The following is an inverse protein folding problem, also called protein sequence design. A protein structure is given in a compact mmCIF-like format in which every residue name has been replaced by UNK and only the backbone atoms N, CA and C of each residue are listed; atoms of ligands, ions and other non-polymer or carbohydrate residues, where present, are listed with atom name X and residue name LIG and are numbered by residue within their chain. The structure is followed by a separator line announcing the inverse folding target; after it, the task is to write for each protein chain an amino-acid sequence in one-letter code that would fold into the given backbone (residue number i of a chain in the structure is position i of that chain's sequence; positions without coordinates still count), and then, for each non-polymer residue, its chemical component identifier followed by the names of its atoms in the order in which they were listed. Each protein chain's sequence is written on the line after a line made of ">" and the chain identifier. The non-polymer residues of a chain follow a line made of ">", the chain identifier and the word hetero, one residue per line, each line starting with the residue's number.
data_IF_654294092733
#
_entry.id   IF_654294092733
#
_cell.length_a   1.000
_cell.length_b   1.000
_cell.length_c   1.000
_cell.angle_alpha   90.00
_cell.angle_beta   90.00
_cell.angle_gamma   90.00
#
_symmetry.space_group_name_H-M   'P 1'
#
loop_
_entity.id
_entity.type
_entity.pdbx_description
1 polymer ?
#
# COMPACT_ATOMS: atom_id res chain seq x y z
N UNK A 1 62.34 12.19 -32.40
CA UNK A 1 62.35 13.82 -32.79
C UNK A 1 61.62 14.55 -32.64
N UNK A 2 61.09 14.82 -31.20
CA UNK A 2 60.56 15.71 -31.28
C UNK A 2 60.06 16.29 -29.52
N UNK A 3 60.91 15.38 -28.38
CA UNK A 3 61.65 15.58 -27.27
C UNK A 3 63.12 15.98 -27.08
N UNK A 4 63.72 15.83 -28.05
CA UNK A 4 65.13 16.28 -28.11
C UNK A 4 65.48 17.76 -28.74
N UNK A 5 64.11 18.96 -29.05
CA UNK A 5 64.98 19.99 -29.12
C UNK A 5 64.63 20.80 -28.27
N UNK A 6 63.43 20.76 -27.41
CA UNK A 6 63.42 21.51 -26.16
C UNK A 6 64.38 21.40 -24.95
N UNK A 7 65.33 20.88 -25.09
CA UNK A 7 66.62 20.63 -24.30
C UNK A 7 67.53 21.77 -24.74
N UNK A 8 67.19 22.03 -26.55
CA UNK A 8 68.39 23.12 -26.43
C UNK A 8 68.74 24.47 -26.49
N UNK A 9 67.27 24.84 -25.92
CA UNK A 9 66.96 26.48 -25.70
C UNK A 9 66.73 26.68 -24.27
N UNK A 10 66.92 26.10 -23.25
CA UNK A 10 67.43 26.46 -22.04
C UNK A 10 68.57 27.35 -21.35
N UNK A 11 69.82 27.53 -22.62
CA UNK A 11 70.99 28.09 -22.15
C UNK A 11 71.11 29.36 -22.82
N UNK A 12 69.75 30.57 -23.32
CA UNK A 12 69.63 31.74 -22.96
C UNK A 12 68.75 32.26 -22.91
N UNK A 13 68.29 32.49 -21.33
CA UNK A 13 67.43 32.71 -21.13
C UNK A 13 68.06 34.32 -20.60
N UNK A 14 67.85 35.77 -20.86
CA UNK A 14 68.83 36.86 -20.89
C UNK A 14 68.60 36.79 -18.86
N UNK A 15 69.72 37.34 -18.37
CA UNK A 15 69.94 37.87 -17.25
C UNK A 15 68.40 38.69 -16.34
N UNK A 16 68.10 38.97 -17.35
CA UNK A 16 66.77 40.17 -17.04
C UNK A 16 65.86 39.15 -16.83
N UNK A 17 65.23 38.14 -17.88
CA UNK A 17 64.21 37.16 -17.56
C UNK A 17 64.39 36.27 -15.98
N UNK A 18 65.01 35.61 -15.80
CA UNK A 18 65.96 35.34 -14.09
C UNK A 18 65.87 36.23 -13.42
N UNK A 19 66.13 37.67 -13.39
CA UNK A 19 65.67 38.65 -12.22
C UNK A 19 64.51 39.10 -12.40
N UNK A 20 63.67 38.92 -13.04
CA UNK A 20 62.31 39.04 -13.32
C UNK A 20 61.72 37.70 -12.35
N UNK A 21 62.01 36.58 -12.82
CA UNK A 21 61.26 35.90 -12.01
C UNK A 21 61.89 35.67 -10.77
N UNK A 22 62.88 36.12 -10.31
CA UNK A 22 63.42 36.21 -9.15
C UNK A 22 62.54 37.13 -8.21
N UNK A 23 61.88 38.20 -8.32
CA UNK A 23 61.38 39.69 -8.45
C UNK A 23 60.12 39.34 -8.37
N UNK A 24 59.38 38.68 -9.20
CA UNK A 24 58.05 38.56 -8.73
C UNK A 24 57.63 37.42 -7.69
N UNK A 25 58.11 36.19 -8.00
CA UNK A 25 58.68 35.40 -6.66
C UNK A 25 58.93 35.95 -5.28
N UNK A 26 59.35 37.15 -4.95
CA UNK A 26 59.64 37.54 -3.83
C UNK A 26 58.86 38.75 -3.76
N UNK A 27 57.75 39.34 -4.52
CA UNK A 27 56.35 40.48 -4.71
C UNK A 27 55.43 39.77 -3.88
N UNK A 28 55.41 38.62 -4.70
CA UNK A 28 54.09 37.34 -4.28
C UNK A 28 54.56 36.23 -3.20
N UNK A 29 55.59 36.62 -2.64
CA UNK A 29 56.07 35.10 -1.17
C UNK A 29 56.03 33.94 -1.89
N UNK A 30 56.64 33.81 -2.78
CA UNK A 30 56.69 32.43 -3.63
C UNK A 30 58.25 31.88 -3.39
N UNK A 31 58.43 30.85 -2.94
CA UNK A 31 59.64 29.78 -2.02
C UNK A 31 60.17 29.61 -3.53
N UNK A 32 61.43 30.63 -4.24
CA UNK A 32 62.78 31.16 -5.45
C UNK A 32 63.60 29.88 -5.33
N UNK A 33 63.68 29.11 -4.28
CA UNK A 33 64.67 27.65 -4.32
C UNK A 33 64.17 26.52 -5.19
N UNK A 34 64.75 25.33 -6.18
CA UNK A 34 64.10 23.86 -5.91
C UNK A 34 64.39 23.73 -4.73
N UNK A 35 63.41 23.13 -3.85
CA UNK A 35 63.37 22.82 -2.37
C UNK A 35 62.78 21.41 -2.44
N UNK A 36 63.63 20.22 -2.12
CA UNK A 36 63.29 18.79 -1.97
C UNK A 36 62.10 18.62 -1.62
N UNK A 37 61.40 17.14 -2.52
CA UNK A 37 60.06 16.60 -2.36
C UNK A 37 59.28 16.80 -0.45
N UNK A 38 60.18 16.91 0.48
CA UNK A 38 60.00 16.76 1.96
C UNK A 38 59.31 18.35 2.09
N UNK A 39 60.08 19.22 1.73
CA UNK A 39 60.24 20.11 2.08
C UNK A 39 58.88 21.20 1.46
N UNK A 40 58.24 20.84 0.44
CA UNK A 40 57.12 21.05 -0.25
C UNK A 40 55.84 20.84 0.34
N UNK A 41 56.11 19.21 1.02
CA UNK A 41 55.08 19.07 1.81
C UNK A 41 54.64 20.00 3.24
N UNK A 42 55.74 20.22 3.62
CA UNK A 42 55.39 21.02 4.70
C UNK A 42 54.82 22.31 4.05
N UNK A 43 55.16 23.05 3.00
CA UNK A 43 54.55 24.28 2.47
C UNK A 43 52.93 23.94 2.51
N UNK A 44 52.64 22.69 1.31
CA UNK A 44 51.22 22.33 1.07
C UNK A 44 50.44 22.26 2.72
N UNK A 45 51.11 21.67 3.56
CA UNK A 45 50.50 21.53 5.22
C UNK A 45 50.11 22.87 5.16
N UNK A 46 51.02 23.87 5.53
CA UNK A 46 50.41 25.46 5.28
C UNK A 46 49.36 26.51 4.86
N UNK A 47 49.41 26.10 3.48
CA UNK A 47 48.41 26.36 2.62
C UNK A 47 47.09 25.95 2.49
N UNK A 48 47.33 24.21 2.88
CA UNK A 48 45.82 23.93 2.98
C UNK A 48 45.44 24.26 4.24
N UNK A 49 44.37 25.29 4.46
CA UNK A 49 43.58 25.25 5.80
C UNK A 49 43.27 24.70 6.32
N UNK A 50 43.61 24.39 7.82
CA UNK A 50 43.23 23.54 8.88
C UNK A 50 41.75 23.03 8.41
N UNK A 51 41.66 21.59 8.38
CA UNK A 51 40.26 21.22 8.21
C UNK A 51 38.77 22.00 9.28
N UNK A 52 39.46 22.20 10.76
CA UNK A 52 38.30 23.17 10.96
C UNK A 52 37.80 24.05 10.34
N UNK A 53 38.28 24.78 9.31
CA UNK A 53 37.68 25.96 8.36
C UNK A 53 36.89 25.44 6.98
N UNK A 54 37.04 24.19 6.95
CA UNK A 54 35.82 23.52 5.69
C UNK A 54 34.53 23.57 6.65
N UNK A 55 33.77 24.38 5.97
CA UNK A 55 32.54 24.27 5.91
C UNK A 55 32.03 23.23 5.36
N UNK A 56 31.76 22.19 4.93
CA UNK A 56 31.67 21.20 4.96
C UNK A 56 29.99 20.58 6.16
N UNK A 57 29.73 21.35 6.24
CA UNK A 57 28.48 21.41 7.41
C UNK A 57 28.29 20.08 7.26
N UNK A 58 27.99 19.04 8.40
CA UNK A 58 27.12 18.30 8.32
C UNK A 58 25.67 18.59 7.71
N UNK A 59 25.14 18.93 6.31
CA UNK A 59 24.15 19.11 5.92
C UNK A 59 23.16 17.82 5.91
N UNK A 60 23.75 16.90 6.33
CA UNK A 60 22.61 15.66 6.82
C UNK A 60 21.82 16.00 7.79
N UNK A 61 22.08 16.87 8.75
CA UNK A 61 20.78 17.50 9.89
C UNK A 61 20.49 18.56 9.53
N UNK A 62 18.79 18.61 9.45
CA UNK A 62 18.23 20.02 9.68
C UNK A 62 18.64 20.96 10.57
N UNK A 63 18.93 22.06 10.09
CA UNK A 63 18.86 22.99 11.03
C UNK A 63 17.89 23.04 12.25
N UNK A 64 18.15 23.21 13.28
CA UNK A 64 17.15 23.29 14.82
C UNK A 64 16.53 23.59 14.73
N UNK A 65 16.41 25.25 14.12
CA UNK A 65 15.22 26.01 13.99
C UNK A 65 13.78 25.39 13.30
N UNK A 66 14.14 24.93 11.95
CA UNK A 66 13.17 24.26 10.96
C UNK A 66 12.76 22.89 11.95
N UNK A 67 13.27 22.19 12.81
CA UNK A 67 12.57 21.37 13.41
C UNK A 67 11.10 21.82 14.11
N UNK A 68 12.23 22.95 14.84
CA UNK A 68 10.85 23.20 15.72
C UNK A 68 9.77 23.82 14.56
N UNK A 69 9.71 24.47 13.63
CA UNK A 69 8.93 25.06 12.94
C UNK A 69 8.14 23.65 12.06
N UNK A 70 8.40 22.58 12.03
CA UNK A 70 8.42 21.59 11.45
C UNK A 70 7.40 21.07 12.66
N UNK A 71 7.89 20.82 13.39
CA UNK A 71 7.15 20.53 14.54
C UNK A 71 5.85 20.69 15.17
N UNK A 72 5.44 22.46 14.86
CA UNK A 72 4.18 23.07 15.50
C UNK A 72 3.62 22.85 14.16
N UNK A 73 3.92 22.77 12.45
CA UNK A 73 2.98 22.59 11.43
C UNK A 73 2.18 21.09 11.84
N UNK A 74 3.14 19.92 12.11
CA UNK A 74 2.76 18.55 12.20
C UNK A 74 1.42 18.74 13.63
N UNK A 75 1.91 19.80 14.70
CA UNK A 75 1.06 19.46 15.53
C UNK A 75 -0.35 20.51 15.28
N UNK A 76 -0.22 21.46 14.76
CA UNK A 76 -1.25 22.20 13.97
C UNK A 76 -2.09 21.02 12.94
N UNK A 77 -1.44 20.76 12.42
CA UNK A 77 -2.09 19.72 11.28
C UNK A 77 -2.92 18.61 12.12
N UNK A 78 -2.06 17.99 13.13
CA UNK A 78 -3.29 16.86 14.10
C UNK A 78 -4.38 17.25 14.46
N UNK A 79 -4.44 18.78 15.09
CA UNK A 79 -5.23 19.57 15.53
C UNK A 79 -6.91 19.76 14.52
N UNK A 80 -5.91 20.22 13.20
CA UNK A 80 -6.81 20.26 11.83
C UNK A 80 -7.55 18.71 12.22
N UNK A 81 -6.94 17.39 11.93
CA UNK A 81 -7.62 16.60 11.46
C UNK A 81 -8.77 15.87 12.62
N UNK A 82 -8.18 16.12 13.74
CA UNK A 82 -8.73 15.73 14.87
C UNK A 82 -10.48 16.37 14.87
N UNK A 83 -10.20 18.22 14.47
CA UNK A 83 -11.20 18.62 14.23
C UNK A 83 -12.25 17.92 13.34
N UNK A 84 -11.43 18.13 12.12
CA UNK A 84 -12.48 17.39 11.16
C UNK A 84 -12.95 16.14 11.09
N UNK A 85 -12.47 15.70 11.72
CA UNK A 85 -13.03 14.13 12.09
C UNK A 85 -14.17 14.13 13.32
N UNK A 86 -14.06 15.35 13.96
CA UNK A 86 -14.60 15.36 15.14
C UNK A 86 -16.24 16.15 14.44
N UNK A 87 -16.31 16.97 13.01
CA UNK A 87 -17.10 17.71 12.79
C UNK A 87 -18.00 16.86 11.64
N UNK A 88 -17.55 15.94 11.32
CA UNK A 88 -18.25 14.92 10.28
C UNK A 88 -18.05 13.26 10.82
N UNK A 89 -18.18 13.58 12.37
CA UNK A 89 -18.58 11.78 12.90
C UNK A 89 -17.63 10.72 12.96
N UNK A 90 -16.20 11.46 12.03
CA UNK A 90 -15.66 10.06 12.37
C UNK A 90 -14.60 9.75 13.22
N UNK A 91 -13.51 9.02 13.55
CA UNK A 91 -12.83 8.71 14.58
C UNK A 91 -12.22 9.56 14.96
N UNK A 92 -11.76 10.37 16.21
CA UNK A 92 -11.69 11.34 15.96
C UNK A 92 -9.59 11.29 17.10
N UNK A 93 -10.01 9.70 17.74
CA UNK A 93 -9.03 9.45 18.55
C UNK A 93 -7.96 8.42 17.84
N UNK A 94 -6.66 8.46 18.48
CA UNK A 94 -5.71 7.35 17.31
C UNK A 94 -6.02 6.01 17.95
N UNK A 95 -6.89 5.49 16.80
CA UNK A 95 -7.51 4.03 17.45
C UNK A 95 -6.21 2.84 16.13
N UNK A 96 -6.06 2.25 17.33
CA UNK A 96 -5.40 0.80 16.41
C UNK A 96 -5.94 0.14 15.40
N UNK A 97 -4.96 -0.26 14.13
CA UNK A 97 -6.00 -1.51 12.99
C UNK A 97 -6.86 -1.78 12.91
N UNK A 98 -6.53 -2.78 14.43
CA UNK A 98 -7.26 -3.91 14.99
C UNK A 98 -8.76 -3.26 14.97
N UNK A 99 -8.76 -2.31 16.04
CA UNK A 99 -9.66 -1.78 16.80
C UNK A 99 -10.63 -0.98 15.69
N UNK A 100 -10.11 -0.48 15.10
CA UNK A 100 -11.12 0.20 13.29
C UNK A 100 -11.76 -0.70 12.32
N UNK A 101 -11.20 -1.78 12.59
CA UNK A 101 -12.39 -3.28 12.15
C UNK A 101 -14.29 -3.25 12.50
N UNK A 102 -13.99 -2.78 14.08
CA UNK A 102 -15.41 -2.61 14.71
C UNK A 102 -15.97 -1.45 13.41
N UNK A 103 -15.26 -0.48 13.55
CA UNK A 103 -16.07 0.51 13.05
C UNK A 103 -16.58 0.51 12.00
N UNK A 104 -15.58 -0.58 10.45
CA UNK A 104 -16.31 -1.18 9.48
C UNK A 104 -17.29 -2.32 9.33
N UNK A 105 -17.51 -3.04 10.32
CA UNK A 105 -18.26 -3.99 11.11
C UNK A 105 -19.79 -3.31 11.17
N UNK A 106 -19.49 -2.17 11.47
CA UNK A 106 -21.00 -1.31 12.26
C UNK A 106 -21.30 -0.45 10.64
N UNK A 107 -20.28 0.22 10.16
CA UNK A 107 -20.54 0.76 9.02
C UNK A 107 -21.19 0.33 7.73
N UNK A 108 -21.08 -1.11 7.97
CA UNK A 108 -21.55 -2.56 6.93
C UNK A 108 -22.66 -2.72 7.57
N UNK A 109 -23.70 -3.41 6.10
CA UNK A 109 -24.61 -4.31 6.54
C UNK A 109 -23.82 -5.40 6.61
N UNK A 110 -24.48 -6.19 7.49
CA UNK A 110 -23.48 -7.91 7.68
C UNK A 110 -24.15 -8.35 6.59
N UNK A 111 -23.53 -9.72 6.43
CA UNK A 111 -23.81 -10.37 5.23
C UNK A 111 -25.16 -11.21 5.42
N UNK A 112 -25.55 -11.81 6.36
CA UNK A 112 -26.23 -12.41 7.27
C UNK A 112 -27.95 -11.96 6.56
N UNK A 113 -27.88 -10.60 6.61
CA UNK A 113 -29.01 -9.32 6.54
C UNK A 113 -29.03 -9.27 4.99
N UNK A 114 -28.06 -9.05 4.39
CA UNK A 114 -28.26 -8.99 2.46
C UNK A 114 -29.24 -9.41 1.95
N UNK A 115 -30.42 -8.86 1.01
CA UNK A 115 -31.16 -9.48 0.67
C UNK A 115 -30.90 -10.74 0.04
N UNK A 116 -29.67 -10.56 -1.13
CA UNK A 116 -28.93 -11.71 -1.93
C UNK A 116 -28.74 -12.83 -0.79
N UNK A 117 -28.61 -12.99 0.38
CA UNK A 117 -28.51 -14.19 1.36
C UNK A 117 -29.74 -14.27 1.42
N UNK A 118 -30.47 -13.85 2.45
CA UNK A 118 -31.92 -14.34 3.28
C UNK A 118 -32.74 -14.63 2.13
N UNK A 119 -33.08 -13.57 1.03
CA UNK A 119 -34.25 -14.04 -0.22
C UNK A 119 -33.33 -14.95 -0.99
N UNK A 120 -32.76 -15.84 -1.09
CA UNK A 120 -31.85 -17.02 -1.83
C UNK A 120 -33.01 -17.68 -2.38
N UNK A 121 -34.14 -17.89 -1.83
CA UNK A 121 -35.00 -18.70 -2.52
C UNK A 121 -36.28 -18.37 -2.43
N UNK A 122 -36.87 -18.29 -3.82
CA UNK A 122 -38.22 -17.78 -3.27
C UNK A 122 -39.51 -18.49 -2.58
N UNK A 123 -40.26 -18.00 -2.03
CA UNK A 123 -40.88 -18.99 -1.54
C UNK A 123 -41.97 -19.84 -2.20
N UNK A 124 -41.75 -20.73 -2.41
CA UNK A 124 -41.76 -21.97 -2.84
C UNK A 124 -43.40 -22.66 -2.40
N UNK A 125 -43.56 -22.15 -0.93
CA UNK A 125 -45.02 -23.07 -0.55
C UNK A 125 -45.76 -22.03 -1.24
N UNK A 126 -45.89 -20.87 -1.53
CA UNK A 126 -46.47 -19.99 -1.35
C UNK A 126 -47.48 -20.10 -2.82
N UNK A 127 -46.62 -20.77 -4.16
CA UNK A 127 -46.67 -20.71 -5.39
C UNK A 127 -47.31 -21.77 -5.27
N UNK A 128 -46.79 -23.25 -4.98
CA UNK A 128 -47.84 -24.25 -5.03
C UNK A 128 -48.82 -24.51 -4.08
N UNK A 129 -48.70 -23.81 -3.36
CA UNK A 129 -50.21 -23.63 -2.49
C UNK A 129 -51.33 -22.89 -3.34
N UNK A 130 -51.07 -22.32 -4.04
CA UNK A 130 -51.55 -20.92 -4.59
C UNK A 130 -52.07 -21.34 -6.54
N UNK A 131 -51.03 -22.34 -7.07
CA UNK A 131 -51.20 -22.88 -8.04
C UNK A 131 -52.38 -24.04 -7.61
N UNK A 132 -52.06 -24.78 -6.75
CA UNK A 132 -52.98 -25.99 -6.53
C UNK A 132 -54.61 -25.55 -5.98
N UNK A 133 -54.91 -24.16 -5.42
CA UNK A 133 -56.21 -23.92 -5.01
C UNK A 133 -56.74 -23.72 -6.65
N UNK A 134 -55.80 -22.47 -7.33
CA UNK A 134 -56.16 -22.50 -8.82
C UNK A 134 -56.54 -24.09 -9.78
N UNK A 135 -55.96 -25.00 -9.67
CA UNK A 135 -56.34 -26.39 -10.36
C UNK A 135 -57.30 -26.20 -9.78
N UNK A 136 -57.86 -26.68 -7.80
CA UNK A 136 -59.08 -26.81 -7.56
C UNK A 136 -60.46 -26.58 -7.89
N UNK A 137 -60.27 -24.89 -8.64
CA UNK A 137 -61.37 -24.21 -8.76
C UNK A 137 -61.30 -24.19 -10.08
N UNK A 138 -60.30 -24.73 -10.85
CA UNK A 138 -60.67 -24.57 -12.62
C UNK A 138 -60.23 -23.58 -13.40
N UNK A 139 -58.97 -23.05 -12.77
CA UNK A 139 -58.76 -21.89 -13.46
C UNK A 139 -57.28 -22.33 -13.90
N UNK A 140 -56.75 -23.13 -13.29
CA UNK A 140 -54.97 -23.57 -13.82
C UNK A 140 -55.46 -25.36 -13.89
N UNK A 141 -54.72 -25.16 -15.32
CA UNK A 141 -54.52 -26.89 -15.21
C UNK A 141 -53.02 -27.31 -15.36
N UNK A 142 -52.95 -28.34 -14.15
CA UNK A 142 -51.59 -28.71 -14.25
C UNK A 142 -51.36 -30.25 -14.78
N UNK A 143 -50.47 -30.18 -15.79
CA UNK A 143 -51.03 -31.35 -16.76
C UNK A 143 -49.79 -32.18 -16.08
N UNK A 144 -48.47 -32.14 -14.73
CA UNK A 144 -47.46 -32.85 -14.17
C UNK A 144 -48.71 -33.50 -13.41
N UNK A 145 -49.37 -32.76 -12.41
CA UNK A 145 -49.94 -33.73 -11.71
C UNK A 145 -51.37 -33.96 -11.80
N UNK A 146 -51.60 -33.75 -13.27
CA UNK A 146 -52.81 -34.97 -13.85
C UNK A 146 -52.26 -36.17 -14.13
N UNK A 147 -51.07 -36.49 -14.63
CA UNK A 147 -50.26 -37.18 -15.36
C UNK A 147 -49.88 -38.05 -13.88
N UNK A 148 -49.66 -37.65 -12.77
CA UNK A 148 -48.89 -38.29 -11.96
C UNK A 148 -50.47 -38.97 -10.75
N UNK A 149 -51.61 -38.41 -11.19
CA UNK A 149 -52.90 -38.68 -10.57
C UNK A 149 -53.39 -39.72 -11.35
N UNK A 150 -52.90 -39.52 -12.91
CA UNK A 150 -53.74 -40.83 -13.46
C UNK A 150 -52.15 -42.06 -13.58
N UNK A 151 -51.10 -42.17 -13.00
CA UNK A 151 -50.26 -42.90 -12.60
C UNK A 151 -50.58 -43.67 -11.33
N UNK A 152 -51.19 -42.74 -10.63
CA UNK A 152 -51.36 -43.32 -9.16
C UNK A 152 -52.71 -44.29 -8.80
N UNK A 153 -53.82 -43.70 -9.95
CA UNK A 153 -55.11 -44.57 -10.44
C UNK A 153 -54.63 -45.89 -11.43
N UNK A 154 -53.53 -45.84 -11.79
CA UNK A 154 -53.46 -47.50 -12.46
C UNK A 154 -52.37 -47.72 -11.14
N UNK A 155 -51.64 -47.90 -10.74
CA UNK A 155 -51.06 -48.18 -9.42
C UNK A 155 -51.90 -48.99 -8.35
N UNK A 156 -53.42 -47.86 -7.93
CA UNK A 156 -53.88 -48.56 -7.26
C UNK A 156 -54.79 -50.03 -8.08
N UNK A 157 -55.20 -49.89 -8.90
CA UNK A 157 -55.93 -50.63 -10.25
C UNK A 157 -54.68 -52.13 -10.10
N UNK A 158 -53.37 -52.04 -10.15
CA UNK A 158 -52.45 -52.78 -10.07
C UNK A 158 -52.07 -53.56 -8.83
N UNK A 159 -52.78 -53.05 -7.70
CA UNK A 159 -52.84 -53.43 -6.36
C UNK A 159 -51.72 -52.70 -5.91
N UNK A 160 -50.79 -52.30 -6.25
CA UNK A 160 -49.59 -51.44 -5.77
C UNK A 160 -49.98 -49.92 -4.91
N UNK A 161 -51.18 -49.86 -4.25
CA UNK A 161 -51.60 -48.83 -3.44
C UNK A 161 -50.58 -48.88 -2.43
N UNK A 162 -49.88 -47.30 -2.06
CA UNK A 162 -49.43 -46.34 -0.55
C UNK A 162 -49.98 -47.46 0.53
N UNK A 163 -49.51 -48.27 1.03
CA UNK A 163 -50.35 -48.64 2.42
C UNK A 163 -50.70 -47.64 3.45
N UNK A 164 -51.68 -47.53 4.16
CA UNK A 164 -52.14 -47.25 5.52
C UNK A 164 -50.87 -46.86 6.38
N UNK A 165 -50.47 -46.03 6.86
CA UNK A 165 -49.70 -45.43 7.89
C UNK A 165 -50.08 -46.73 8.75
N UNK A 166 -48.70 -47.27 9.18
CA UNK A 166 -48.97 -48.35 10.33
C UNK A 166 -49.36 -49.79 9.87
N UNK A 167 -49.91 -49.49 8.80
CA UNK A 167 -50.45 -51.21 7.80
C UNK A 167 -48.79 -51.55 7.06
N UNK A 168 -47.67 -50.83 6.89
CA UNK A 168 -46.90 -51.39 6.73
C UNK A 168 -46.31 -52.83 6.79
N UNK A 169 -45.40 -53.26 5.53
CA UNK A 169 -44.83 -55.20 5.83
C UNK A 169 -44.37 -55.29 7.29
N UNK A 170 -44.00 -54.27 7.79
CA UNK A 170 -43.46 -55.10 9.77
C UNK A 170 -44.64 -54.99 10.13
N UNK A 171 -45.88 -54.16 10.23
CA UNK A 171 -46.53 -54.94 11.02
C UNK A 171 -47.43 -55.75 10.41
N UNK A 172 -47.54 -56.26 9.56
CA UNK A 172 -48.07 -57.75 8.90
C UNK A 172 -47.07 -58.80 9.23
N UNK A 173 -45.76 -58.64 9.91
CA UNK A 173 -44.87 -60.04 9.87
C UNK A 173 -45.58 -59.96 11.30
N UNK A 174 -45.52 -58.98 12.39
CA UNK A 174 -45.81 -59.15 13.78
C UNK A 174 -47.57 -60.20 14.24
N UNK A 175 -48.08 -60.06 13.79
CA UNK A 175 -49.29 -60.68 14.11
C UNK A 175 -48.98 -62.27 13.35
#
# INVERSE_FOLDING_TARGET
>A
GLLFLAAQEMSSLSEYALRMSRLSARLFGEVARPTDSKSMKVVKLFSEQPLAKRKETYDWYPNHNTYFALMGILQYALRMSRLSARLFGEVARPTDSKSMKVVKLFSEQPLAKRKETYDWYPNHNTYFALMGILRFLGLYRDEHQDFKDEQLRLKKLRGKEKPRKGEGKRAAKKK
#
